data_IF_518632126765
#
_entry.id   IF_518632126765
#
_cell.length_a   1.000
_cell.length_b   1.000
_cell.length_c   1.000
_cell.angle_alpha   90.00
_cell.angle_beta   90.00
_cell.angle_gamma   90.00
#
_symmetry.space_group_name_H-M   'P 1'
#
loop_
_entity.id
_entity.type
_entity.pdbx_description
1 polymer ?
#
# COMPACT_ATOMS: atom_id res chain seq x y z
N UNK A 1 28.10 21.75 11.24
CA UNK A 1 27.03 20.66 11.85
C UNK A 1 25.94 20.46 11.55
N UNK A 2 25.09 21.27 10.52
CA UNK A 2 24.36 20.67 9.64
C UNK A 2 23.94 19.76 8.62
N UNK A 3 25.38 20.41 7.40
CA UNK A 3 25.79 19.77 6.70
C UNK A 3 26.02 18.06 6.83
N UNK A 4 26.40 17.46 7.72
CA UNK A 4 26.54 16.24 8.32
C UNK A 4 24.89 15.47 8.56
N UNK A 5 24.39 16.30 9.32
CA UNK A 5 23.13 15.68 9.83
C UNK A 5 22.19 15.25 8.54
N UNK A 6 22.17 16.39 7.43
CA UNK A 6 21.45 15.83 6.17
C UNK A 6 21.89 14.43 5.31
N UNK A 7 23.39 14.62 5.50
CA UNK A 7 24.21 13.32 4.90
C UNK A 7 23.84 12.08 5.87
N UNK A 8 23.50 12.56 7.07
CA UNK A 8 23.30 11.04 8.07
C UNK A 8 22.15 10.41 7.63
N UNK A 9 20.81 11.38 7.61
CA UNK A 9 19.56 11.13 7.05
C UNK A 9 19.75 10.83 5.71
N UNK A 10 20.39 11.39 4.93
CA UNK A 10 20.63 10.51 3.50
C UNK A 10 20.70 9.23 3.63
N UNK A 11 21.74 8.62 4.48
CA UNK A 11 22.94 7.33 4.24
C UNK A 11 21.74 6.38 4.91
N UNK A 12 20.77 6.84 5.76
CA UNK A 12 20.32 6.02 6.86
C UNK A 12 18.55 6.06 5.81
N UNK A 13 18.31 6.71 4.78
CA UNK A 13 17.39 6.95 4.39
C UNK A 13 17.50 6.11 2.89
N UNK A 14 18.91 5.88 2.82
CA UNK A 14 19.09 4.69 1.00
C UNK A 14 19.38 3.53 2.21
N UNK A 15 20.25 2.99 3.34
CA UNK A 15 20.59 1.91 3.45
C UNK A 15 19.09 1.27 4.20
N UNK A 16 17.99 2.15 4.53
CA UNK A 16 16.82 1.37 5.29
C UNK A 16 15.95 1.02 4.75
N UNK A 17 16.15 1.65 3.34
CA UNK A 17 14.36 1.62 1.99
C UNK A 17 14.43 0.46 1.73
N UNK A 18 15.11 -0.96 1.29
CA UNK A 18 14.86 -1.71 1.35
C UNK A 18 14.28 -2.46 2.35
N UNK A 19 14.44 -2.37 3.08
CA UNK A 19 13.69 -2.80 4.43
C UNK A 19 12.67 -2.51 4.81
N UNK A 20 12.08 -0.83 4.17
CA UNK A 20 11.31 0.05 4.49
C UNK A 20 9.77 -0.77 3.54
N UNK A 21 10.60 -1.00 2.60
CA UNK A 21 9.93 -1.46 1.19
C UNK A 21 9.24 -2.92 1.50
N UNK A 22 10.64 -3.84 1.98
CA UNK A 22 9.74 -4.90 2.00
C UNK A 22 8.83 -4.69 3.32
N UNK A 23 8.80 -3.75 4.52
CA UNK A 23 7.57 -4.14 5.36
C UNK A 23 6.53 -3.28 4.55
N UNK A 24 6.72 -2.75 3.85
CA UNK A 24 5.25 -2.18 3.10
C UNK A 24 5.02 -3.27 2.27
N UNK A 25 5.50 -4.04 1.55
CA UNK A 25 5.01 -4.90 0.78
C UNK A 25 4.73 -5.87 1.75
N UNK A 26 4.68 -6.56 2.51
CA UNK A 26 4.25 -7.17 4.00
C UNK A 26 2.89 -6.57 4.12
N UNK A 27 2.89 -5.39 4.58
CA UNK A 27 1.67 -4.93 5.05
C UNK A 27 0.69 -4.23 4.08
N UNK A 28 1.36 -4.70 2.82
CA UNK A 28 0.22 -4.31 1.66
C UNK A 28 -0.55 -5.94 1.14
N UNK A 29 0.38 -7.05 1.84
CA UNK A 29 -0.27 -8.54 1.30
C UNK A 29 -1.41 -8.94 2.42
N UNK A 30 -0.81 -8.32 3.72
CA UNK A 30 -1.66 -8.55 4.87
C UNK A 30 -2.96 -7.80 5.11
N UNK A 31 -3.05 -6.58 4.15
CA UNK A 31 -3.72 -5.75 3.69
C UNK A 31 -5.08 -6.54 3.12
N UNK A 32 -4.01 -6.72 2.18
CA UNK A 32 -4.93 -7.62 0.78
C UNK A 32 -5.71 -8.38 1.12
N UNK A 33 -5.01 -9.40 1.85
CA UNK A 33 -5.92 -10.48 2.32
C UNK A 33 -7.18 -9.95 3.60
N UNK A 34 -6.68 -9.50 4.52
CA UNK A 34 -7.76 -8.89 5.36
C UNK A 34 -9.15 -8.54 4.52
N UNK A 35 -8.69 -7.71 3.19
CA UNK A 35 -10.22 -7.36 2.43
C UNK A 35 -10.73 -8.34 1.37
N UNK A 36 -9.96 -9.22 1.10
CA UNK A 36 -10.85 -10.28 0.60
C UNK A 36 -11.07 -11.09 1.54
N UNK A 37 -10.66 -11.54 3.00
CA UNK A 37 -11.69 -12.05 3.81
C UNK A 37 -12.82 -11.46 3.97
N UNK A 38 -12.78 -10.27 4.12
CA UNK A 38 -14.06 -9.36 4.47
C UNK A 38 -14.73 -9.55 3.08
N UNK A 39 -14.68 -9.28 2.40
CA UNK A 39 -15.52 -9.52 0.73
C UNK A 39 -15.73 -10.70 0.23
N UNK A 40 -15.27 -12.03 1.23
CA UNK A 40 -15.92 -13.08 1.24
C UNK A 40 -16.96 -13.10 2.39
N UNK A 41 -16.53 -13.10 3.31
CA UNK A 41 -17.75 -12.69 4.71
C UNK A 41 -19.12 -12.13 4.18
N UNK A 42 -18.68 -10.96 3.60
CA UNK A 42 -20.14 -10.02 3.01
C UNK A 42 -20.33 -10.99 1.99
N UNK A 43 -19.74 -11.98 1.32
CA UNK A 43 -20.68 -12.55 -0.14
C UNK A 43 -21.44 -13.85 0.71
N UNK A 44 -20.79 -14.42 1.73
CA UNK A 44 -21.42 -14.95 2.65
C UNK A 44 -22.85 -14.75 3.25
N UNK A 45 -22.46 -13.71 3.95
CA UNK A 45 -23.71 -12.94 4.35
C UNK A 45 -24.84 -12.42 3.23
N UNK A 46 -24.88 -12.05 2.51
CA UNK A 46 -25.60 -12.07 1.19
C UNK A 46 -26.33 -13.19 1.11
N UNK A 47 -25.98 -13.81 0.29
CA UNK A 47 -26.20 -15.81 0.03
C UNK A 47 -27.46 -15.48 1.18
N UNK A 48 -26.76 -15.47 2.34
CA UNK A 48 -27.82 -16.43 3.46
C UNK A 48 -28.79 -15.33 3.29
N UNK A 49 -28.88 -14.21 3.59
CA UNK A 49 -29.67 -13.42 3.20
C UNK A 49 -30.43 -13.21 2.03
N UNK A 50 -30.14 -13.26 1.25
CA UNK A 50 -31.23 -14.10 0.18
C UNK A 50 -31.84 -15.50 -0.16
N UNK A 51 -31.27 -15.95 0.31
CA UNK A 51 -31.76 -17.60 1.48
C UNK A 51 -33.01 -17.23 2.05
N UNK A 52 -32.86 -16.69 2.81
CA UNK A 52 -33.44 -16.35 4.27
C UNK A 52 -34.54 -15.69 4.14
N UNK A 53 -34.51 -14.70 3.13
CA UNK A 53 -35.03 -13.06 3.29
C UNK A 53 -36.57 -13.17 3.07
N UNK A 54 -37.21 -14.31 2.65
CA UNK A 54 -38.60 -15.02 2.34
C UNK A 54 -39.00 -15.80 3.42
N UNK A 55 -38.27 -16.07 4.40
CA UNK A 55 -38.43 -17.02 5.90
C UNK A 55 -38.44 -15.61 7.38
N UNK A 56 -37.59 -14.61 6.71
CA UNK A 56 -37.43 -13.72 7.86
C UNK A 56 -38.53 -12.10 8.41
N UNK A 57 -38.81 -12.07 9.33
CA UNK A 57 -39.35 -11.41 10.06
C UNK A 57 -39.24 -9.32 9.13
N UNK A 58 -40.20 -8.67 8.86
CA UNK A 58 -39.75 -7.24 8.59
C UNK A 58 -38.31 -6.59 9.74
N UNK A 59 -38.52 -6.22 10.53
CA UNK A 59 -37.53 -6.17 11.32
C UNK A 59 -36.21 -6.73 11.19
N UNK A 60 -36.60 -7.59 11.65
CA UNK A 60 -34.67 -8.60 11.11
C UNK A 60 -34.46 -8.58 10.31
N UNK A 61 -34.93 -8.73 8.90
CA UNK A 61 -34.52 -8.39 7.52
C UNK A 61 -33.91 -7.02 7.49
N UNK A 62 -34.42 -6.06 8.07
CA UNK A 62 -33.95 -4.47 8.00
C UNK A 62 -32.68 -4.61 8.94
N UNK A 63 -32.69 -5.34 9.97
CA UNK A 63 -30.99 -5.75 10.67
C UNK A 63 -29.97 -6.40 10.25
N UNK A 64 -30.24 -7.03 9.02
CA UNK A 64 -29.36 -8.01 8.65
C UNK A 64 -28.84 -7.24 7.46
N UNK A 65 -30.19 -6.65 6.38
CA UNK A 65 -29.58 -5.52 5.27
C UNK A 65 -28.85 -4.45 5.99
N UNK A 66 -29.12 -4.04 7.00
CA UNK A 66 -27.85 -2.98 7.45
C UNK A 66 -26.70 -3.21 7.63
N UNK A 67 -26.49 -4.95 8.65
CA UNK A 67 -25.26 -5.27 8.70
C UNK A 67 -24.66 -5.73 7.78
N UNK A 68 -24.97 -6.15 6.54
CA UNK A 68 -24.24 -6.31 5.15
C UNK A 68 -24.08 -4.95 4.87
N UNK A 69 -24.90 -3.50 4.84
CA UNK A 69 -24.20 -2.14 4.29
C UNK A 69 -23.01 -1.33 4.84
N UNK A 70 -23.47 -2.01 6.23
CA UNK A 70 -21.90 -1.17 7.39
C UNK A 70 -20.65 -2.45 6.85
N UNK A 71 -21.01 -3.47 6.43
CA UNK A 71 -19.61 -4.19 6.07
C UNK A 71 -19.42 -3.96 4.51
N UNK A 72 -19.90 -3.34 3.46
CA UNK A 72 -19.97 -3.16 2.12
C UNK A 72 -19.00 -1.63 2.86
N UNK A 73 -19.71 -0.84 3.58
CA UNK A 73 -19.08 0.87 3.52
C UNK A 73 -17.44 0.62 4.07
N UNK A 74 -17.23 -0.74 5.20
CA UNK A 74 -15.63 -0.95 5.64
C UNK A 74 -15.05 -1.86 4.98
N UNK A 75 -15.57 -2.64 3.96
CA UNK A 75 -14.73 -2.92 2.61
C UNK A 75 -14.49 -2.14 1.99
N UNK A 76 -15.26 -1.35 1.38
CA UNK A 76 -14.91 0.33 0.73
C UNK A 76 -13.55 0.55 1.44
N UNK A 77 -14.01 1.18 2.80
CA UNK A 77 -12.80 1.87 3.23
C UNK A 77 -11.07 1.24 3.24
N UNK A 78 -11.49 0.11 3.19
CA UNK A 78 -10.29 -0.95 3.02
C UNK A 78 -9.34 -0.62 1.54
N UNK A 79 -10.61 -0.83 0.93
CA UNK A 79 -10.10 -0.78 -0.63
C UNK A 79 -9.17 0.83 -0.86
N UNK A 80 -9.78 1.80 -0.48
CA UNK A 80 -9.27 3.10 -0.51
C UNK A 80 -7.99 2.84 -0.04
N UNK A 81 -7.80 2.49 1.07
CA UNK A 81 -6.49 2.04 2.44
C UNK A 81 -5.73 1.39 0.98
N UNK A 82 -5.75 0.04 0.57
CA UNK A 82 -4.72 -0.04 -0.13
C UNK A 82 -4.52 0.36 -1.41
N UNK A 83 -5.28 1.16 -1.69
CA UNK A 83 -5.48 2.35 -2.93
C UNK A 83 -3.56 3.47 -2.62
N UNK A 84 -4.37 4.11 -1.52
CA UNK A 84 -3.43 4.82 -0.53
C UNK A 84 -1.69 4.12 -0.69
N UNK A 85 -1.68 3.44 0.05
CA UNK A 85 -0.50 2.22 0.58
C UNK A 85 0.19 1.93 -0.73
N UNK A 86 -0.38 1.68 -2.06
CA UNK A 86 -0.15 1.20 -3.09
C UNK A 86 0.31 2.27 -4.12
N UNK A 87 -0.05 3.73 -3.79
CA UNK A 87 0.18 4.98 -4.16
C UNK A 87 1.86 5.47 -3.58
N UNK A 88 1.32 5.43 -1.78
CA UNK A 88 3.20 5.60 -1.16
C UNK A 88 4.00 4.92 -1.77
N UNK A 89 3.85 3.35 -1.90
CA UNK A 89 5.19 2.84 -1.80
C UNK A 89 4.87 2.79 -3.41
N UNK A 90 4.81 3.33 -4.37
CA UNK A 90 4.87 3.40 -6.00
C UNK A 90 5.64 4.83 -5.60
N UNK A 91 5.40 6.10 -5.07
CA UNK A 91 6.05 7.15 -4.85
C UNK A 91 7.51 6.90 -4.48
N UNK A 92 7.35 6.32 -3.47
CA UNK A 92 8.88 5.86 -3.00
C UNK A 92 10.03 5.10 -3.52
N UNK A 93 9.53 3.95 -4.12
CA UNK A 93 10.09 3.46 -5.93
C UNK A 93 10.74 4.24 -6.51
N UNK A 94 10.23 4.79 -6.82
CA UNK A 94 9.92 6.23 -7.69
C UNK A 94 10.86 7.06 -7.71
N UNK A 95 10.91 7.39 -6.19
CA UNK A 95 11.85 8.41 -5.59
C UNK A 95 13.03 7.87 -5.69
N UNK A 96 13.36 6.45 -5.24
CA UNK A 96 14.50 6.08 -5.00
C UNK A 96 15.36 5.59 -6.23
N UNK A 97 14.19 4.90 -7.38
CA UNK A 97 15.00 5.13 -8.90
C UNK A 97 15.85 5.90 -9.59
N UNK A 98 14.28 7.35 -9.11
CA UNK A 98 14.87 8.37 -9.85
C UNK A 98 16.42 8.88 -9.30
N UNK A 99 16.58 8.66 -8.07
CA UNK A 99 18.10 9.20 -7.24
C UNK A 99 18.74 8.42 -7.52
N UNK A 100 18.71 6.80 -7.77
CA UNK A 100 19.97 5.98 -8.31
C UNK A 100 20.15 6.46 -9.57
N UNK A 101 19.13 6.21 -10.85
CA UNK A 101 19.34 6.91 -11.92
C UNK A 101 20.13 7.98 -12.07
N UNK A 102 19.77 9.34 -11.08
CA UNK A 102 20.88 10.26 -10.75
C UNK A 102 22.40 9.86 -10.46
N UNK A 103 22.59 8.97 -9.76
CA UNK A 103 23.71 8.57 -9.07
C UNK A 103 24.98 7.75 -10.46
N UNK A 104 23.86 7.37 -10.90
CA UNK A 104 24.64 6.64 -11.94
C UNK A 104 25.07 7.37 -13.42
N UNK A 105 24.03 8.42 -13.62
CA UNK A 105 24.67 9.22 -15.10
C UNK A 105 25.61 10.25 -14.05
N UNK A 106 25.87 10.92 -12.71
CA UNK A 106 26.57 11.30 -11.86
C UNK A 106 28.23 11.20 -12.25
N UNK A 107 27.96 9.76 -11.92
CA UNK A 107 29.30 8.96 -12.04
C UNK A 107 30.08 8.14 -13.23
N UNK A 108 28.97 8.03 -14.18
CA UNK A 108 29.39 7.76 -16.11
C UNK A 108 29.93 9.60 -16.08
N UNK A 109 29.25 10.69 -15.87
CA UNK A 109 30.21 11.62 -16.06
C UNK A 109 31.18 12.23 -15.47
N UNK A 110 31.57 11.67 -14.38
CA UNK A 110 32.86 12.24 -13.11
C UNK A 110 33.76 11.11 -14.19
N UNK A 111 33.50 9.69 -14.49
CA UNK A 111 34.07 8.39 -15.39
C UNK A 111 34.88 9.39 -16.60
N UNK A 112 34.17 9.93 -17.44
CA UNK A 112 34.35 10.49 -18.56
C UNK A 112 35.25 11.44 -18.18
N UNK A 113 34.86 12.74 -17.56
CA UNK A 113 35.49 13.70 -17.25
C UNK A 113 37.06 13.20 -17.15
N UNK A 114 37.45 12.53 -15.96
CA UNK A 114 38.44 11.93 -15.43
C UNK A 114 39.14 10.78 -16.38
N UNK A 115 38.18 10.22 -17.47
CA UNK A 115 39.46 10.06 -18.11
C UNK A 115 39.49 10.37 -19.70
N UNK A 116 39.15 11.85 -19.74
CA UNK A 116 39.88 12.66 -20.61
C UNK A 116 40.77 14.04 -20.37
N UNK A 117 40.97 13.51 -18.99
CA UNK A 117 42.26 14.29 -18.21
C UNK A 117 43.80 13.78 -18.67
N UNK A 118 43.68 12.92 -19.22
CA UNK A 118 44.70 11.89 -19.18
C UNK A 118 44.70 11.70 -20.69
#
# INVERSE_FOLDING_TARGET
MASNMYLEHYLDSIENLPFELQRNFTLMRELDQRTQDLSKEINTMSEDYMANVRSMDAPNRTSHLKKIENAFVKSREYGDDKVQLAMQTYEMVCNYNHYRYSRHSLASIIARVRNSRV
#
